data_IF_559035313618
#
_entry.id   IF_559035313618
#
_cell.length_a   1.000
_cell.length_b   1.000
_cell.length_c   1.000
_cell.angle_alpha   90.00
_cell.angle_beta   90.00
_cell.angle_gamma   90.00
#
_symmetry.space_group_name_H-M   'P 1'
#
loop_
_entity.id
_entity.type
_entity.pdbx_description
1 polymer ?
#
# COMPACT_ATOMS: atom_id res chain seq x y z
N UNK A 1 20.78 10.15 11.62
CA UNK A 1 20.82 10.47 9.89
C UNK A 1 20.00 9.51 9.37
N UNK A 2 18.95 10.15 8.54
CA UNK A 2 18.59 9.65 7.17
C UNK A 2 18.21 9.60 5.96
N UNK A 3 18.27 9.19 5.26
CA UNK A 3 18.26 9.37 3.98
C UNK A 3 17.39 8.38 3.39
N UNK A 4 17.19 8.86 1.63
CA UNK A 4 16.06 7.96 1.45
C UNK A 4 16.90 6.78 0.45
N UNK A 5 16.61 6.08 -0.17
CA UNK A 5 16.90 5.19 -0.70
C UNK A 5 15.75 5.12 -2.14
N UNK A 6 15.74 6.18 -2.90
CA UNK A 6 14.48 6.72 -3.76
C UNK A 6 14.67 6.64 -5.21
N UNK A 7 13.75 6.06 -5.89
CA UNK A 7 13.95 5.84 -7.81
C UNK A 7 15.85 5.06 -8.00
N UNK A 8 16.59 5.91 -8.51
CA UNK A 8 17.66 5.36 -8.78
C UNK A 8 18.35 5.16 -7.92
N UNK A 9 18.61 5.48 -6.59
CA UNK A 9 18.99 5.28 -5.62
C UNK A 9 18.72 4.00 -4.79
N UNK A 10 17.36 3.62 -5.26
CA UNK A 10 16.46 2.69 -3.99
C UNK A 10 17.26 1.21 -3.95
N UNK A 11 18.14 0.83 -5.33
CA UNK A 11 19.08 -0.02 -5.72
C UNK A 11 20.26 -0.09 -4.87
N UNK A 12 20.75 -1.22 -3.65
CA UNK A 12 21.33 -1.55 -2.87
C UNK A 12 22.91 -0.84 -3.45
N UNK A 13 23.48 -0.28 -3.01
CA UNK A 13 24.96 -0.11 -3.16
C UNK A 13 26.14 -1.90 -2.99
N UNK A 14 26.72 -2.05 -4.21
CA UNK A 14 27.64 -3.54 -4.26
C UNK A 14 28.73 -3.54 -2.86
N UNK A 15 29.22 -2.06 -3.21
CA UNK A 15 30.71 -1.76 -2.34
C UNK A 15 30.52 -0.80 -1.14
N UNK A 16 29.32 -0.46 -0.68
CA UNK A 16 29.65 0.44 0.34
C UNK A 16 28.13 -0.01 1.14
N UNK A 17 28.34 -0.45 2.32
CA UNK A 17 27.29 -0.12 3.35
C UNK A 17 27.12 1.38 4.39
N UNK A 18 26.10 1.35 4.79
CA UNK A 18 25.55 2.50 5.39
C UNK A 18 26.22 2.14 7.02
N UNK A 19 27.00 3.92 7.25
CA UNK A 19 26.99 3.27 9.34
C UNK A 19 25.73 2.90 10.17
N UNK A 20 26.26 2.64 10.80
CA UNK A 20 25.20 2.24 12.09
C UNK A 20 23.78 3.28 12.66
N UNK A 21 24.30 4.56 12.60
CA UNK A 21 23.84 5.64 12.72
C UNK A 21 22.78 5.87 11.38
N UNK A 22 22.91 5.45 10.85
CA UNK A 22 22.23 5.86 9.39
C UNK A 22 21.03 5.14 8.97
N UNK A 23 19.77 5.61 9.37
CA UNK A 23 18.65 4.88 8.44
C UNK A 23 18.38 4.77 6.81
N UNK A 24 18.25 3.95 6.29
CA UNK A 24 17.84 3.91 5.04
C UNK A 24 16.28 3.37 4.60
N UNK A 25 15.89 5.12 3.95
CA UNK A 25 14.38 4.77 4.06
C UNK A 25 14.28 4.65 2.65
N UNK A 26 13.58 3.33 2.07
CA UNK A 26 13.24 2.78 1.30
C UNK A 26 11.75 3.63 0.55
N UNK A 27 11.44 4.00 -0.47
CA UNK A 27 10.41 4.33 -1.41
C UNK A 27 9.87 3.52 -2.68
N UNK A 28 8.64 3.07 -2.35
CA UNK A 28 8.23 2.31 -3.07
C UNK A 28 6.95 2.98 -4.44
N UNK A 29 7.15 4.29 -4.30
CA UNK A 29 7.08 4.94 -5.65
C UNK A 29 6.91 4.51 -6.90
N UNK A 30 7.26 3.48 -7.44
CA UNK A 30 7.03 2.76 -8.63
C UNK A 30 6.46 1.89 -8.87
N UNK A 31 5.87 1.28 -7.56
CA UNK A 31 5.29 0.01 -7.18
C UNK A 31 3.78 -0.05 -7.97
N UNK A 32 3.30 -1.14 -7.95
CA UNK A 32 1.57 -1.50 -8.08
C UNK A 32 1.45 -1.38 -6.76
N UNK A 33 0.40 -0.84 -6.37
CA UNK A 33 -0.68 -0.38 -5.18
C UNK A 33 -2.17 -1.87 -5.32
N UNK A 34 -2.43 -2.34 -6.48
CA UNK A 34 -3.12 -3.20 -6.58
C UNK A 34 -3.20 -4.39 -6.21
N UNK A 35 -1.68 -5.37 -5.86
CA UNK A 35 -1.19 -6.39 -5.16
C UNK A 35 -0.33 -5.99 -4.20
N UNK A 36 0.04 -7.02 -3.04
CA UNK A 36 0.66 -7.29 -1.86
C UNK A 36 2.23 -7.42 -2.81
N UNK A 37 3.31 -6.76 -2.18
CA UNK A 37 4.65 -6.32 -2.96
C UNK A 37 5.27 -7.52 -3.14
N UNK A 38 4.86 -8.74 -2.51
CA UNK A 38 5.68 -10.07 -2.56
C UNK A 38 4.79 -10.47 -3.89
N UNK A 39 3.59 -10.65 -3.57
CA UNK A 39 2.71 -11.16 -4.98
C UNK A 39 2.41 -10.68 -5.76
N UNK A 40 2.82 -9.68 -6.35
CA UNK A 40 2.74 -8.97 -7.45
C UNK A 40 3.93 -9.37 -8.76
N UNK A 41 3.39 -9.36 -9.81
CA UNK A 41 4.01 -10.26 -10.91
C UNK A 41 4.81 -8.79 -11.67
N UNK A 42 4.34 -7.75 -11.49
CA UNK A 42 4.57 -6.70 -12.19
C UNK A 42 6.61 -6.66 -11.79
N UNK A 43 7.19 -6.24 -12.67
CA UNK A 43 8.59 -5.89 -12.87
C UNK A 43 8.54 -4.65 -11.48
N UNK A 44 8.16 -3.39 -11.44
CA UNK A 44 8.86 -2.89 -10.52
C UNK A 44 8.68 -3.14 -9.15
N UNK A 45 7.59 -4.39 -8.68
CA UNK A 45 7.61 -4.93 -7.31
C UNK A 45 8.17 -5.80 -7.31
N UNK A 46 8.74 -6.49 -8.15
CA UNK A 46 10.01 -7.71 -7.97
C UNK A 46 11.48 -6.99 -8.07
N UNK A 47 11.50 -5.41 -8.50
CA UNK A 47 12.60 -5.31 -8.30
C UNK A 47 12.54 -4.28 -6.74
N UNK A 48 11.45 -3.92 -6.41
CA UNK A 48 11.23 -3.70 -4.49
C UNK A 48 11.59 -4.52 -4.12
N UNK A 49 11.19 -5.89 -4.07
CA UNK A 49 11.47 -6.87 -3.56
C UNK A 49 12.93 -7.22 -3.31
N UNK A 50 13.30 -7.43 -4.41
CA UNK A 50 15.15 -7.74 -4.43
C UNK A 50 15.81 -6.39 -3.85
N UNK A 51 15.62 -5.08 -3.85
CA UNK A 51 16.08 -4.24 -3.38
C UNK A 51 15.58 -3.97 -1.67
N UNK A 52 14.89 -4.10 -1.15
CA UNK A 52 14.26 -4.09 0.28
C UNK A 52 15.23 -5.21 0.53
N UNK A 53 15.29 -7.17 0.11
CA UNK A 53 15.99 -7.88 0.67
C UNK A 53 17.45 -7.83 0.56
N UNK A 54 18.12 -6.82 -0.42
CA UNK A 54 19.73 -6.66 -0.38
C UNK A 54 19.62 -5.52 1.10
N UNK A 55 18.95 -4.05 1.21
CA UNK A 55 18.96 -3.73 2.34
C UNK A 55 18.70 -4.12 3.35
N UNK A 56 18.34 -5.02 3.44
CA UNK A 56 17.84 -5.76 4.88
C UNK A 56 19.17 -6.64 5.43
N UNK A 57 19.98 -6.84 4.17
CA UNK A 57 21.47 -7.54 4.70
C UNK A 57 22.68 -6.45 4.64
N UNK A 58 21.99 -5.33 4.51
CA UNK A 58 23.34 -4.12 4.52
C UNK A 58 23.16 -3.08 5.28
N UNK A 59 21.55 -3.37 6.19
CA UNK A 59 20.91 -1.84 6.67
C UNK A 59 20.94 -2.20 8.42
N UNK A 60 21.51 -1.66 9.38
CA UNK A 60 21.27 -2.15 10.82
C UNK A 60 19.24 -1.59 10.59
N UNK A 61 19.28 -0.09 10.30
CA UNK A 61 18.11 0.76 10.25
C UNK A 61 17.56 0.79 8.66
N UNK A 62 16.11 -0.28 8.68
CA UNK A 62 15.68 -0.37 7.59
C UNK A 62 14.36 0.60 7.96
N UNK A 63 14.08 1.73 7.40
CA UNK A 63 12.91 2.28 7.01
C UNK A 63 12.06 2.04 5.29
N UNK A 64 10.61 2.40 5.68
CA UNK A 64 9.89 2.32 4.42
C UNK A 64 8.89 3.83 4.55
N UNK A 65 9.26 4.35 3.15
CA UNK A 65 7.75 5.10 2.75
C UNK A 65 7.01 4.89 1.37
N UNK A 66 6.13 4.45 2.02
CA UNK A 66 5.09 3.34 1.08
C UNK A 66 3.66 4.58 0.67
N UNK A 67 2.78 4.02 -0.18
CA UNK A 67 1.67 5.01 -0.58
C UNK A 67 0.76 4.18 -0.41
N UNK A 68 -0.62 5.14 0.27
CA UNK A 68 -1.93 4.40 -0.01
C UNK A 68 -2.76 5.03 -0.72
N UNK A 69 -2.57 5.84 -1.76
CA UNK A 69 -3.63 6.81 -2.22
C UNK A 69 -3.50 7.13 -3.74
N UNK A 70 -4.15 7.62 -4.52
CA UNK A 70 -3.94 7.88 -5.97
C UNK A 70 -3.68 9.54 -5.70
N UNK A 71 -2.47 9.69 -5.83
CA UNK A 71 -2.03 11.44 -6.08
C UNK A 71 -2.31 12.16 -7.48
N UNK A 72 -2.96 11.49 -8.38
CA UNK A 72 -3.77 12.11 -9.64
C UNK A 72 -4.77 12.93 -9.02
N UNK A 73 -5.54 11.84 -8.49
CA UNK A 73 -6.79 12.35 -8.15
C UNK A 73 -7.25 11.54 -6.62
N UNK A 74 -7.40 12.22 -5.51
CA UNK A 74 -8.05 11.64 -4.24
C UNK A 74 -9.18 10.98 -4.11
N UNK A 75 -10.02 10.94 -4.74
CA UNK A 75 -11.81 10.83 -4.73
C UNK A 75 -11.65 9.67 -6.01
N UNK A 76 -10.53 9.47 -6.95
CA UNK A 76 -10.73 8.29 -7.75
C UNK A 76 -10.46 6.93 -6.89
N UNK A 77 -11.53 6.02 -6.96
CA UNK A 77 -11.36 4.63 -6.50
C UNK A 77 -10.39 3.79 -6.42
N UNK A 78 -9.08 3.45 -5.60
CA UNK A 78 -8.05 3.37 -5.50
C UNK A 78 -7.96 1.24 -4.62
N UNK A 79 -8.66 0.65 -5.19
CA UNK A 79 -8.36 -0.75 -4.62
C UNK A 79 -7.28 -1.17 -3.56
N UNK A 80 -6.93 -0.54 -3.16
CA UNK A 80 -5.43 -0.95 -2.34
C UNK A 80 -5.94 -1.93 -0.71
N UNK A 81 -6.77 -1.51 -0.07
CA UNK A 81 -7.28 -2.05 1.42
C UNK A 81 -6.28 -3.55 1.59
N UNK A 82 -6.96 -4.34 0.64
CA UNK A 82 -6.41 -6.15 0.58
C UNK A 82 -5.24 -6.33 0.33
N UNK A 83 -4.32 -5.02 0.13
CA UNK A 83 -2.56 -5.22 0.25
C UNK A 83 -2.13 -4.58 1.75
N UNK A 84 -3.04 -3.99 2.45
CA UNK A 84 -2.15 -3.02 2.97
C UNK A 84 -0.92 -4.68 4.47
N UNK A 85 -2.32 -5.46 5.47
CA UNK A 85 -1.82 -6.41 5.74
C UNK A 85 -0.21 -7.28 5.45
N UNK A 86 -0.41 -7.48 4.14
CA UNK A 86 0.53 -8.56 3.52
C UNK A 86 1.99 -7.84 3.63
N UNK A 87 0.90 -6.23 2.99
CA UNK A 87 3.02 -5.40 2.84
C UNK A 87 3.48 -5.29 4.24
N UNK A 88 2.74 -5.09 5.13
CA UNK A 88 3.12 -5.08 6.78
C UNK A 88 4.17 -5.79 7.09
N UNK A 89 3.18 -7.45 6.74
CA UNK A 89 3.77 -8.13 7.28
C UNK A 89 5.56 -8.45 6.18
N UNK A 90 4.86 -8.04 5.51
CA UNK A 90 6.24 -8.39 4.68
C UNK A 90 7.51 -7.40 4.81
N UNK A 91 7.09 -6.00 5.29
CA UNK A 91 8.60 -5.09 5.91
C UNK A 91 8.62 -5.45 7.17
N UNK A 92 8.16 -6.73 8.07
CA UNK A 92 8.31 -6.73 9.01
C UNK A 92 9.58 -8.05 8.64
N UNK A 93 9.12 -8.95 8.19
CA UNK A 93 10.19 -10.31 7.87
C UNK A 93 11.51 -9.83 7.34
N UNK A 94 11.28 -8.55 6.43
CA UNK A 94 12.65 -7.48 6.03
C UNK A 94 13.43 -6.66 7.12
N UNK A 95 12.94 -6.98 8.24
CA UNK A 95 14.01 -6.40 9.25
C UNK A 95 13.53 -4.56 9.65
N UNK A 96 12.05 -4.06 8.87
CA UNK A 96 11.80 -2.55 8.44
C UNK A 96 11.62 -2.69 10.18
N UNK A 97 11.69 -1.04 10.49
CA UNK A 97 11.85 -0.64 11.97
C UNK A 97 11.06 0.68 12.26
N UNK A 98 10.41 0.91 10.90
CA UNK A 98 9.51 2.32 10.80
C UNK A 98 8.88 2.04 9.07
N UNK A 99 7.32 2.74 9.23
CA UNK A 99 6.95 2.70 8.40
C UNK A 99 6.54 3.90 8.28
N UNK A 100 6.62 5.09 7.03
CA UNK A 100 5.50 5.86 6.63
C UNK A 100 4.61 5.98 5.52
N UNK A 101 3.32 5.86 5.62
CA UNK A 101 2.15 5.51 4.73
C UNK A 101 1.65 6.95 4.07
N UNK A 102 2.19 7.24 3.17
CA UNK A 102 1.36 8.37 2.69
C UNK A 102 0.39 8.32 1.80
N UNK A 103 -0.65 8.90 2.74
CA UNK A 103 -2.08 9.31 2.29
C UNK A 103 -2.28 10.28 1.62
N UNK A 104 -3.59 11.22 1.48
CA UNK A 104 -4.16 12.01 0.97
C UNK A 104 -3.43 13.20 1.55
N UNK A 105 -2.79 14.76 1.36
CA UNK A 105 -2.58 15.57 2.47
C UNK A 105 -3.03 16.76 1.94
N UNK A 106 -4.05 17.00 0.40
CA UNK A 106 -3.98 17.86 -0.10
C UNK A 106 -6.06 18.31 -0.22
N UNK A 107 -6.39 17.37 0.81
CA UNK A 107 -7.46 17.02 0.88
C UNK A 107 -8.00 16.65 1.69
N UNK A 108 -9.07 17.35 2.64
CA UNK A 108 -9.61 16.90 3.64
C UNK A 108 -10.34 15.20 3.42
N UNK A 109 -10.40 14.80 2.53
CA UNK A 109 -10.81 13.21 2.23
C UNK A 109 -9.96 12.80 1.05
N UNK A 110 -10.52 11.50 0.79
CA UNK A 110 -10.23 10.74 -0.40
C UNK A 110 -10.98 9.31 -0.18
N UNK A 111 -10.28 8.69 -1.20
CA UNK A 111 -11.25 7.17 -1.26
C UNK A 111 -11.30 6.53 -0.07
N UNK A 112 -12.19 6.52 0.74
CA UNK A 112 -12.45 5.75 1.83
C UNK A 112 -10.97 5.74 2.70
N UNK A 113 -10.14 6.99 2.50
CA UNK A 113 -9.55 7.14 3.34
C UNK A 113 -8.95 7.10 4.99
N UNK A 114 -10.39 7.17 5.37
CA UNK A 114 -10.64 7.45 6.67
C UNK A 114 -10.53 5.27 7.04
N UNK A 115 -11.57 4.37 6.33
CA UNK A 115 -11.07 3.06 6.58
C UNK A 115 -9.54 2.12 6.37
N UNK A 116 -9.17 2.88 5.15
CA UNK A 116 -7.62 3.02 5.06
C UNK A 116 -6.51 3.12 6.17
N UNK A 117 -6.61 4.59 6.69
CA UNK A 117 -6.03 5.24 7.61
C UNK A 117 -6.59 4.14 9.09
N UNK A 118 -7.43 3.48 9.40
CA UNK A 118 -7.79 2.71 10.29
C UNK A 118 -7.79 1.30 10.19
N UNK A 119 -7.66 0.83 8.99
CA UNK A 119 -6.83 -0.53 9.01
C UNK A 119 -5.21 -0.51 9.23
N UNK A 120 -4.73 0.42 8.64
CA UNK A 120 -3.35 0.59 8.54
C UNK A 120 -3.21 0.59 10.06
N UNK A 121 -3.72 1.66 10.82
CA UNK A 121 -3.18 1.90 12.28
C UNK A 121 -3.50 0.37 13.55
N UNK A 122 -4.44 -0.29 12.47
CA UNK A 122 -4.19 -1.99 13.38
C UNK A 122 -2.95 -2.58 12.68
N UNK A 123 -2.63 -2.86 11.43
CA UNK A 123 -1.75 -3.46 11.21
C UNK A 123 -0.59 -3.17 11.98
N UNK A 124 -0.28 -1.45 11.53
CA UNK A 124 0.98 -1.61 12.11
C UNK A 124 1.28 -1.75 14.07
N UNK A 125 0.27 -1.71 14.46
CA UNK A 125 0.42 -1.81 15.95
C UNK A 125 0.33 -3.35 16.14
N UNK A 126 -0.14 -4.47 15.44
CA UNK A 126 -0.21 -5.64 15.43
C UNK A 126 -0.15 -6.34 14.02
N UNK A 127 0.78 -6.46 13.09
CA UNK A 127 0.93 -7.27 12.07
C UNK A 127 -0.13 -8.48 11.80
N UNK A 128 -0.26 -9.05 12.92
CA UNK A 128 -1.32 -10.01 12.88
C UNK A 128 -2.53 -10.24 12.62
N UNK A 129 -2.79 -9.43 12.94
CA UNK A 129 -4.48 -8.91 12.55
C UNK A 129 -5.40 -9.05 11.11
N UNK A 130 -6.58 -9.98 11.68
CA UNK A 130 -7.39 -9.81 10.39
C UNK A 130 -7.56 -8.63 9.60
N UNK A 131 -7.90 -8.88 8.25
CA UNK A 131 -7.72 -7.59 7.75
C UNK A 131 -9.63 -7.70 7.34
N UNK A 132 -10.33 -8.89 6.94
CA UNK A 132 -11.88 -8.72 7.23
C UNK A 132 -11.51 -8.21 8.66
N UNK A 133 -11.79 -8.71 9.48
CA UNK A 133 -12.06 -8.14 10.60
C UNK A 133 -11.63 -6.46 11.16
N UNK A 134 -10.86 -6.39 10.80
CA UNK A 134 -9.98 -4.37 10.80
C UNK A 134 -10.85 -3.66 9.52
N UNK A 135 -10.97 -4.42 8.51
CA UNK A 135 -12.60 -4.19 7.92
C UNK A 135 -13.72 -3.84 8.07
N UNK A 136 -14.25 -5.13 8.71
CA UNK A 136 -15.87 -4.94 9.39
C UNK A 136 -15.65 -4.31 10.77
N UNK A 137 -14.82 -4.29 11.76
CA UNK A 137 -15.09 -3.29 12.62
C UNK A 137 -15.13 -1.79 12.69
N UNK A 138 -14.60 -1.56 10.89
CA UNK A 138 -14.41 0.14 10.47
C UNK A 138 -15.71 0.27 9.90
N UNK A 139 -16.13 -0.26 9.54
CA UNK A 139 -17.38 -0.50 8.06
C UNK A 139 -18.96 -0.42 9.25
N UNK A 140 -19.02 -1.65 9.82
CA UNK A 140 -19.64 -1.61 10.87
C UNK A 140 -20.30 -0.73 11.82
N UNK A 141 -19.10 0.28 12.29
CA UNK A 141 -18.87 1.17 13.15
C UNK A 141 -19.29 2.82 13.16
N UNK A 142 -18.83 2.51 11.75
CA UNK A 142 -19.23 3.70 11.25
C UNK A 142 -20.26 4.33 9.65
N UNK A 143 -20.46 3.11 9.16
CA UNK A 143 -21.45 3.29 8.69
C UNK A 143 -22.85 2.70 8.94
N UNK A 144 -22.71 1.85 9.91
CA UNK A 144 -24.16 0.96 10.65
C UNK A 144 -24.45 -0.08 9.94
N UNK A 145 -26.24 0.27 9.31
CA UNK A 145 -27.02 -0.39 8.42
C UNK A 145 -26.35 -0.18 7.05
N UNK A 146 -25.95 0.69 6.60
CA UNK A 146 -25.24 1.06 5.56
C UNK A 146 -23.83 0.10 5.29
N UNK A 147 -23.39 -0.29 6.40
CA UNK A 147 -21.80 -0.68 5.90
C UNK A 147 -21.82 -2.23 5.29
N UNK A 148 -23.02 -3.19 4.74
CA UNK A 148 -23.06 -4.03 4.02
C UNK A 148 -22.47 -4.14 2.31
N UNK A 149 -23.40 -2.79 2.09
CA UNK A 149 -23.71 -1.80 0.88
C UNK A 149 -22.07 -1.48 0.95
N UNK A 150 -21.41 -0.63 1.75
CA UNK A 150 -20.10 0.18 1.51
C UNK A 150 -18.77 -1.25 1.83
N UNK A 151 -19.42 -2.60 2.32
CA UNK A 151 -18.91 -3.86 2.01
C UNK A 151 -18.63 -4.19 0.62
N UNK A 152 -20.03 -4.67 0.07
CA UNK A 152 -19.73 -5.05 -1.25
C UNK A 152 -19.15 -4.34 -2.02
N UNK A 153 -19.29 -2.79 -1.84
CA UNK A 153 -18.87 -2.12 -3.12
C UNK A 153 -17.01 -2.08 -2.89
N UNK A 154 -16.43 -2.14 -1.79
CA UNK A 154 -15.24 -2.44 -1.46
C UNK A 154 -14.90 -4.21 -1.93
N UNK A 155 -15.50 -5.01 -1.68
CA UNK A 155 -15.54 -6.31 -2.64
C UNK A 155 -15.42 -6.23 -3.83
N UNK A 156 -16.75 -5.36 -4.59
CA UNK A 156 -16.35 -5.19 -5.77
C UNK A 156 -15.63 -5.22 -7.21
N UNK A 157 -14.97 -3.94 -6.30
CA UNK A 157 -13.91 -3.34 -7.04
C UNK A 157 -12.50 -4.02 -6.63
N UNK A 158 -12.19 -4.17 -5.59
CA UNK A 158 -10.93 -5.29 -5.42
C UNK A 158 -11.09 -6.58 -5.91
N UNK A 159 -12.60 -7.55 -6.19
CA UNK A 159 -12.44 -8.60 -7.35
C UNK A 159 -12.03 -8.55 -8.18
N UNK A 160 -12.63 -6.83 -9.00
CA UNK A 160 -12.73 -6.98 -10.62
C UNK A 160 -10.93 -6.98 -10.73
N UNK A 161 -10.11 -5.89 -10.20
CA UNK A 161 -8.78 -5.88 -10.09
C UNK A 161 -8.28 -7.27 -10.00
N UNK A 162 -8.19 -7.91 -9.01
CA UNK A 162 -7.54 -9.09 -8.57
C UNK A 162 -8.22 -10.38 -10.18
N UNK A 163 -9.62 -10.46 -10.49
CA UNK A 163 -9.67 -10.85 -11.67
C UNK A 163 -9.21 -10.38 -12.74
N UNK A 164 -8.87 -9.20 -13.30
CA UNK A 164 -8.29 -8.78 -14.11
C UNK A 164 -6.71 -8.62 -14.67
N UNK A 165 -6.24 -8.74 -12.99
CA UNK A 165 -4.62 -8.98 -12.54
C UNK A 165 -4.54 -7.06 -13.04
N UNK A 166 -5.31 -6.40 -12.78
CA UNK A 166 -5.38 -4.98 -12.91
C UNK A 166 -4.20 -4.47 -12.27
N UNK A 167 -3.01 -3.49 -12.98
CA UNK A 167 -1.72 -3.04 -12.21
C UNK A 167 -2.32 -1.40 -12.00
N UNK A 168 -1.90 -1.17 -10.82
CA UNK A 168 -2.46 0.18 -10.53
C UNK A 168 -1.14 1.41 -9.74
N UNK A 169 -0.53 2.35 -10.20
CA UNK A 169 0.26 2.95 -9.97
C UNK A 169 -0.16 4.14 -8.86
N UNK A 170 0.41 4.98 -7.96
CA UNK A 170 -0.17 6.28 -7.41
C UNK A 170 -0.69 6.96 -8.35
N UNK A 171 -0.47 7.58 -9.56
CA UNK A 171 -0.74 8.28 -10.42
C UNK A 171 -1.57 8.04 -11.58
N UNK A 172 -2.73 6.81 -11.32
CA UNK A 172 -4.05 6.81 -12.02
C UNK A 172 -4.12 8.12 -12.22
N UNK A 173 -5.07 8.20 -13.37
CA UNK A 173 -6.57 9.04 -13.17
C UNK A 173 -7.32 8.62 -13.38
N UNK A 174 -8.56 9.11 -13.60
CA UNK A 174 -9.85 8.95 -13.30
C UNK A 174 -10.62 7.87 -14.32
N UNK A 175 -9.79 7.85 -15.04
CA UNK A 175 -10.31 6.77 -16.44
C UNK A 175 -9.34 5.41 -15.95
N UNK A 176 -9.46 4.99 -15.00
CA UNK A 176 -8.71 3.60 -14.68
C UNK A 176 -9.61 2.16 -15.71
N UNK A 177 -9.12 1.26 -15.31
CA UNK A 177 -9.76 -0.06 -16.53
C UNK A 177 -10.53 -0.72 -15.87
N UNK A 178 -10.28 -0.79 -14.46
CA UNK A 178 -11.42 -1.29 -14.16
C UNK A 178 -12.68 -0.73 -13.44
N UNK A 179 -12.92 0.70 -13.60
CA UNK A 179 -14.47 1.09 -13.47
C UNK A 179 -15.11 1.54 -15.05
N UNK A 180 -15.48 0.47 -15.19
CA UNK A 180 -16.14 -0.15 -16.45
C UNK A 180 -17.45 0.32 -15.80
N UNK A 181 -18.50 0.83 -17.30
CA UNK A 181 -20.03 1.03 -17.32
C UNK A 181 -21.19 0.14 -16.31
N UNK A 182 -20.07 -1.36 -16.70
CA UNK A 182 -21.00 -2.62 -15.83
C UNK A 182 -20.45 -2.30 -14.81
N UNK A 183 -18.84 -2.44 -13.95
CA UNK A 183 -19.30 -1.97 -12.44
C UNK A 183 -19.59 -0.71 -12.05
N UNK A 184 -19.62 0.31 -12.97
CA UNK A 184 -20.30 1.36 -11.94
C UNK A 184 -22.09 1.48 -11.86
N UNK A 185 -22.48 0.95 -12.58
CA UNK A 185 -23.50 0.16 -12.73
C UNK A 185 -24.49 -0.39 -11.32
N UNK A 186 -23.21 -1.03 -11.09
CA UNK A 186 -23.39 -2.40 -9.99
C UNK A 186 -23.18 -1.04 -8.21
N UNK A 187 -22.27 -0.55 -8.64
CA UNK A 187 -21.72 0.25 -7.33
C UNK A 187 -22.69 0.99 -6.83
#
# INVERSE_FOLDING_TARGET
IETLAYQWTRKPCKTLRPRKNVIIRLCSIECCFAHSLEGCDSKPNKDFVRDIQGWAKMADRLWIWNYCTSFAHYYTPFPTLRTLDDNIRFFVRHNVKGIFEQDNYQSPNGDLSSLGGYMMAKFLWDPSYDENRAMNEFIEGVYGPAGTFIRQYVDLLHDKVAKDNIHMQIWIGPNVPFLTDEIVAKA
#
